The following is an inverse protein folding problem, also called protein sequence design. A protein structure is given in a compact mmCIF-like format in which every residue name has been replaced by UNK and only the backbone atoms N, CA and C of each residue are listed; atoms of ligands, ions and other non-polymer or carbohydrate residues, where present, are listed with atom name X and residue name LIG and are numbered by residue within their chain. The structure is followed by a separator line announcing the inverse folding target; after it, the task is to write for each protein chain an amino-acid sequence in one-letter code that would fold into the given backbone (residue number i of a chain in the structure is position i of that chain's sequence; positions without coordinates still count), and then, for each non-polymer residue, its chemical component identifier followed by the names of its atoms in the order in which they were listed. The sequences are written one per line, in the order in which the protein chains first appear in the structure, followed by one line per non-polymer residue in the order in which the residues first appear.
data_IF_469989753323
#
_entry.id   IF_469989753323
#
_cell.length_a   1.000
_cell.length_b   1.000
_cell.length_c   1.000
_cell.angle_alpha   90.00
_cell.angle_beta   90.00
_cell.angle_gamma   90.00
#
_symmetry.space_group_name_H-M   'P 1'
#
loop_
_entity.id
_entity.type
_entity.pdbx_description
1 polymer ?
#
# COMPACT_ATOMS: atom_id res chain seq x y z
N UNK A 1 -50.00 -7.15 -9.63
CA UNK A 1 -48.27 -6.50 -8.79
C UNK A 1 -48.40 -6.88 -7.48
N UNK A 2 -46.98 -8.15 -7.66
CA UNK A 2 -46.96 -8.05 -5.92
C UNK A 2 -46.15 -7.01 -5.38
N UNK A 3 -46.56 -6.31 -4.42
CA UNK A 3 -46.06 -5.79 -3.32
C UNK A 3 -45.43 -6.34 -2.31
N UNK A 4 -43.85 -6.38 -2.39
CA UNK A 4 -42.82 -6.27 -1.38
C UNK A 4 -43.12 -5.56 -0.14
N UNK A 5 -43.71 -6.35 0.62
CA UNK A 5 -43.99 -5.90 2.03
C UNK A 5 -42.86 -6.04 3.02
N UNK A 6 -41.92 -4.69 3.37
CA UNK A 6 -40.97 -4.75 3.85
C UNK A 6 -40.95 -4.78 5.18
N UNK A 7 -40.77 -5.72 6.19
CA UNK A 7 -41.06 -5.99 7.64
C UNK A 7 -39.92 -5.17 8.53
N UNK A 8 -38.75 -5.37 7.85
CA UNK A 8 -37.77 -4.90 8.83
C UNK A 8 -36.39 -4.24 7.71
N UNK A 9 -35.60 -3.59 8.50
CA UNK A 9 -34.65 -3.00 7.54
C UNK A 9 -33.05 -3.31 8.59
N UNK A 10 -31.92 -3.75 8.17
CA UNK A 10 -30.94 -3.67 8.67
C UNK A 10 -30.49 -2.64 8.33
N UNK A 11 -29.71 -2.04 9.22
CA UNK A 11 -28.74 -0.78 8.91
C UNK A 11 -27.54 -1.20 9.16
N UNK A 12 -26.31 -0.85 8.61
CA UNK A 12 -24.87 -0.96 8.62
C UNK A 12 -24.46 0.42 8.83
N UNK A 13 -23.57 0.63 9.28
CA UNK A 13 -22.85 1.99 9.20
C UNK A 13 -21.53 1.84 9.10
N UNK A 14 -20.72 1.75 8.17
CA UNK A 14 -19.08 2.12 8.15
C UNK A 14 -18.28 3.16 9.14
N UNK A 15 -17.85 2.68 9.73
CA UNK A 15 -17.13 3.76 10.48
C UNK A 15 -15.95 4.21 9.95
N UNK A 16 -15.13 3.91 9.15
CA UNK A 16 -14.10 3.87 8.28
C UNK A 16 -13.63 2.62 7.39
N UNK A 17 -13.11 2.98 5.99
CA UNK A 17 -12.97 1.87 4.73
C UNK A 17 -11.29 2.20 4.78
N UNK A 18 -10.22 1.45 4.70
CA UNK A 18 -9.21 1.02 4.18
C UNK A 18 -9.10 0.84 2.64
N UNK A 19 -8.85 1.70 1.88
CA UNK A 19 -8.33 1.06 0.52
C UNK A 19 -7.13 1.17 -0.08
N UNK A 20 -6.76 -0.27 -0.13
CA UNK A 20 -5.59 -0.95 -0.65
C UNK A 20 -5.28 -0.83 -1.75
N UNK A 21 -4.01 0.18 -1.92
CA UNK A 21 -3.31 0.68 -3.14
C UNK A 21 -1.71 0.14 -3.73
N UNK A 22 -2.16 -0.27 -4.74
CA UNK A 22 -0.77 -0.66 -5.53
C UNK A 22 0.28 1.03 -5.84
N UNK A 23 1.16 0.86 -4.79
CA UNK A 23 2.27 1.64 -4.53
C UNK A 23 3.21 2.04 -6.20
N UNK A 24 2.98 1.00 -7.16
CA UNK A 24 3.73 0.70 -8.15
C UNK A 24 3.17 1.36 -9.29
N UNK A 25 1.95 1.14 -9.19
CA UNK A 25 0.99 1.79 -10.38
C UNK A 25 1.19 3.21 -10.80
N UNK A 26 1.17 4.11 -10.05
CA UNK A 26 1.24 5.85 -9.72
C UNK A 26 1.65 6.33 -9.10
N UNK A 27 2.17 7.42 -9.51
CA UNK A 27 3.00 8.24 -8.48
C UNK A 27 2.09 9.24 -7.03
N UNK A 28 0.96 9.12 -7.25
CA UNK A 28 -0.03 9.69 -7.10
C UNK A 28 -0.96 8.99 -6.10
N UNK A 29 -1.57 9.19 -5.07
CA UNK A 29 -2.16 7.71 -4.31
C UNK A 29 -3.57 7.96 -4.33
N UNK A 30 -4.39 9.02 -5.27
CA UNK A 30 -5.25 9.01 -5.92
C UNK A 30 -5.27 8.53 -7.05
N UNK A 31 -4.44 8.73 -8.08
CA UNK A 31 -4.41 7.81 -9.12
C UNK A 31 -4.23 5.71 -8.97
N UNK A 32 -3.46 5.85 -7.80
CA UNK A 32 -3.20 4.50 -7.47
C UNK A 32 -4.67 3.28 -7.82
N UNK A 33 -4.31 2.25 -8.36
CA UNK A 33 -4.99 1.49 -8.45
C UNK A 33 -5.31 0.44 -6.91
N UNK A 34 -7.04 0.10 -6.89
CA UNK A 34 -6.73 -0.95 -6.34
C UNK A 34 -6.21 -2.43 -5.96
N UNK A 35 -5.52 -2.59 -4.68
CA UNK A 35 -5.08 -3.96 -4.90
C UNK A 35 -6.03 -5.01 -5.56
N UNK A 36 -5.98 -6.04 -6.52
CA UNK A 36 -6.57 -7.43 -7.05
C UNK A 36 -6.85 -8.19 -6.21
N UNK A 37 -6.42 -8.15 -4.62
CA UNK A 37 -6.40 -9.32 -3.74
C UNK A 37 -7.04 -8.69 -2.06
N UNK A 38 -7.74 -9.88 -1.93
CA UNK A 38 -8.21 -9.53 -0.30
C UNK A 38 -7.05 -10.03 0.51
N UNK A 39 -6.87 -9.28 1.62
CA UNK A 39 -5.38 -8.53 2.20
C UNK A 39 -6.21 -9.13 4.40
N UNK A 40 -5.28 -9.96 4.69
CA UNK A 40 -5.16 -10.19 5.88
C UNK A 40 -5.15 -9.16 6.97
N UNK A 41 -5.42 -8.90 8.17
CA UNK A 41 -4.93 -7.98 8.92
C UNK A 41 -4.85 -8.63 10.25
N UNK A 42 -3.96 -8.62 10.85
CA UNK A 42 -3.58 -8.53 12.56
C UNK A 42 -3.97 -7.47 13.04
N UNK A 43 -4.85 -7.10 13.87
CA UNK A 43 -4.95 -5.58 14.79
C UNK A 43 -4.72 -6.23 16.07
N UNK A 44 -3.57 -4.78 16.22
CA UNK A 44 -3.17 -4.90 17.51
C UNK A 44 -4.03 -3.51 18.83
N UNK A 45 -4.29 -2.34 17.98
CA UNK A 45 -5.14 -1.88 18.52
C UNK A 45 -6.78 -1.51 17.81
N UNK A 46 -7.70 -1.92 18.82
CA UNK A 46 -9.09 -1.84 18.19
C UNK A 46 -9.93 -2.15 19.31
N UNK A 47 -11.12 -0.96 19.09
CA UNK A 47 -11.86 -1.18 19.82
C UNK A 47 -12.48 -2.77 19.95
N UNK A 48 -13.20 -3.01 21.42
CA UNK A 48 -13.66 -4.87 21.41
C UNK A 48 -15.28 -5.09 21.05
N UNK A 49 -15.89 -4.01 20.38
CA UNK A 49 -17.09 -3.87 19.37
C UNK A 49 -16.56 -3.82 17.96
N UNK A 50 -15.44 -3.53 17.64
CA UNK A 50 -15.12 -3.60 16.53
C UNK A 50 -15.42 -4.89 15.35
N UNK A 51 -16.19 -5.29 14.27
CA UNK A 51 -16.33 -5.59 13.28
C UNK A 51 -15.57 -5.40 12.10
N UNK A 52 -14.78 -6.26 11.45
CA UNK A 52 -13.72 -6.07 10.31
C UNK A 52 -14.34 -6.68 9.24
N UNK A 53 -15.30 -6.27 7.71
CA UNK A 53 -15.20 -7.06 6.73
C UNK A 53 -14.31 -6.35 5.64
N UNK A 54 -13.75 -7.80 4.85
CA UNK A 54 -12.61 -8.00 3.82
C UNK A 54 -13.11 -7.86 3.09
N UNK A 55 -12.96 -7.45 2.19
CA UNK A 55 -13.23 -7.59 0.60
C UNK A 55 -12.27 -7.33 -0.47
N UNK A 56 -11.97 -7.44 -2.03
CA UNK A 56 -10.79 -7.85 -2.69
C UNK A 56 -10.32 -5.64 -2.39
N UNK A 57 -9.26 -5.79 -2.74
CA UNK A 57 -8.87 -4.25 -2.12
C UNK A 57 -9.26 -3.14 -1.34
N UNK A 58 -10.11 -3.49 -0.26
CA UNK A 58 -10.33 -2.69 0.83
C UNK A 58 -10.85 -3.44 1.96
N UNK A 59 -10.69 -2.93 2.90
CA UNK A 59 -11.37 -3.65 4.38
C UNK A 59 -12.27 -1.93 4.78
N UNK A 60 -13.28 -2.75 5.35
CA UNK A 60 -14.43 -1.48 6.20
C UNK A 60 -14.46 -2.03 7.62
N UNK A 61 -14.48 -0.73 8.21
CA UNK A 61 -14.26 -1.16 10.04
C UNK A 61 -15.79 -0.63 9.73
N UNK A 62 -16.47 -1.73 10.95
CA UNK A 62 -18.25 -1.17 11.26
C UNK A 62 -17.76 -1.59 12.86
N UNK A 63 -18.62 -0.46 13.45
CA UNK A 63 -19.00 -0.41 15.15
C UNK A 63 -20.32 -1.40 15.26
N UNK A 64 -20.40 -2.26 16.27
CA UNK A 64 -21.28 -3.13 16.39
C UNK A 64 -22.88 -2.42 16.61
N UNK A 65 -23.50 -2.21 15.82
CA UNK A 65 -24.82 -1.08 16.19
C UNK A 65 -25.45 -1.25 17.34
N UNK A 66 -26.27 -0.57 18.19
CA UNK A 66 -27.14 -1.01 19.57
C UNK A 66 -28.26 -1.59 18.87
N UNK A 67 -28.50 -0.87 18.14
CA UNK A 67 -30.21 -0.77 17.72
C UNK A 67 -30.02 -1.26 15.89
N UNK A 68 -29.25 -2.29 15.37
CA UNK A 68 -29.05 -2.65 14.03
C UNK A 68 -30.64 -2.21 13.22
N UNK A 69 -31.98 -2.80 13.70
CA UNK A 69 -32.95 -3.03 13.15
C UNK A 69 -34.05 -2.21 13.10
N UNK A 70 -34.67 -1.16 12.06
CA UNK A 70 -35.79 -0.81 12.07
C UNK A 70 -37.06 -1.57 11.46
N UNK A 71 -38.21 -1.23 11.64
CA UNK A 71 -39.16 -1.77 11.41
C UNK A 71 -39.84 -0.93 10.46
N UNK A 72 -40.26 -2.15 9.03
CA UNK A 72 -40.41 -1.53 8.19
C UNK A 72 -39.03 -0.79 7.36
N UNK A 73 -39.21 -0.13 6.29
CA UNK A 73 -38.43 0.45 5.09
C UNK A 73 -37.56 1.74 6.08
N UNK A 74 -36.20 1.49 6.02
CA UNK A 74 -35.27 2.79 6.47
C UNK A 74 -35.50 4.06 5.62
N UNK A 75 -36.11 5.02 6.55
CA UNK A 75 -35.81 6.30 5.98
C UNK A 75 -34.54 6.82 5.34
N UNK A 76 -34.71 8.42 5.52
CA UNK A 76 -33.39 8.95 4.80
C UNK A 76 -32.52 9.81 6.23
N UNK A 77 -32.94 9.50 7.24
CA UNK A 77 -32.37 10.16 8.61
C UNK A 77 -31.70 8.73 8.59
N UNK A 78 -32.41 7.23 8.66
CA UNK A 78 -31.19 5.79 8.84
C UNK A 78 -29.85 5.42 8.06
N UNK A 79 -30.47 6.25 7.18
CA UNK A 79 -29.14 6.33 5.93
C UNK A 79 -27.93 7.35 6.41
N UNK A 80 -28.23 8.30 7.81
CA UNK A 80 -27.01 8.92 8.28
C UNK A 80 -26.49 8.22 9.26
N UNK A 81 -24.97 8.11 9.43
CA UNK A 81 -24.24 7.35 10.30
C UNK A 81 -24.82 8.31 11.45
N UNK A 82 -24.71 7.70 12.85
CA UNK A 82 -24.63 8.28 14.35
C UNK A 82 -22.80 8.61 14.08
N UNK A 83 -23.09 9.94 14.83
CA UNK A 83 -21.60 10.64 15.14
C UNK A 83 -21.16 9.64 16.07
N UNK A 84 -20.22 9.23 16.40
CA UNK A 84 -19.26 8.70 17.03
C UNK A 84 -17.77 9.07 17.40
N UNK A 85 -17.10 9.02 18.62
CA UNK A 85 -16.31 9.36 18.74
C UNK A 85 -15.13 8.61 18.29
N UNK A 86 -13.58 9.51 17.75
CA UNK A 86 -12.85 8.85 17.26
C UNK A 86 -11.87 7.78 18.09
N UNK A 87 -11.23 6.57 17.33
CA UNK A 87 -10.14 6.05 17.97
C UNK A 87 -9.53 5.14 17.00
N UNK A 88 -8.77 4.65 17.38
CA UNK A 88 -6.85 4.31 16.85
C UNK A 88 -7.60 3.02 16.43
N UNK A 89 -7.11 2.52 14.85
CA UNK A 89 -7.18 1.19 14.69
C UNK A 89 -5.76 1.08 14.21
N UNK A 90 -4.88 0.11 14.63
CA UNK A 90 -3.27 -0.33 14.44
C UNK A 90 -3.25 -1.56 14.14
N UNK A 91 -2.05 -2.24 13.27
CA UNK A 91 -1.93 -3.94 13.16
C UNK A 91 -0.37 -3.78 11.96
N UNK A 92 -1.04 -4.95 10.96
CA UNK A 92 -0.37 -5.80 10.58
C UNK A 92 -1.33 -6.42 9.49
N UNK A 93 -0.96 -5.48 8.03
CA UNK A 93 -1.59 -6.25 6.91
C UNK A 93 -0.60 -6.66 5.79
N UNK A 94 -0.62 -7.86 5.69
CA UNK A 94 -0.50 -9.04 4.74
C UNK A 94 -1.07 -9.45 3.65
N UNK A 95 -0.50 -10.05 2.33
CA UNK A 95 -1.18 -11.04 1.48
C UNK A 95 -0.67 -12.44 1.92
N UNK A 96 -1.74 -13.25 2.06
CA UNK A 96 -1.34 -14.60 2.07
C UNK A 96 -0.85 -15.11 1.28
N UNK A 97 -0.93 -14.67 -0.42
CA UNK A 97 -0.48 -15.00 -1.34
C UNK A 97 1.28 -14.71 -1.35
N UNK A 98 1.36 -13.72 -0.92
CA UNK A 98 2.94 -12.83 -0.65
C UNK A 98 3.14 -12.51 -1.48
N UNK A 99 2.45 -11.97 -3.05
CA UNK A 99 2.63 -10.87 -3.96
C UNK A 99 2.54 -9.77 -3.37
N UNK A 100 2.12 -8.64 -2.32
CA UNK A 100 2.54 -7.76 -1.71
C UNK A 100 3.33 -7.81 -0.23
N UNK A 101 3.98 -6.70 -0.09
CA UNK A 101 4.68 -6.58 1.35
C UNK A 101 3.96 -6.17 1.91
N UNK A 102 4.15 -7.20 3.24
CA UNK A 102 3.33 -6.81 4.41
C UNK A 102 3.62 -5.10 5.40
N UNK A 103 2.73 -4.75 5.66
CA UNK A 103 3.11 -3.40 6.02
C UNK A 103 2.50 -3.30 7.52
N UNK A 104 2.92 -2.41 8.58
CA UNK A 104 2.15 -2.22 9.61
C UNK A 104 1.63 -0.89 9.11
N UNK A 105 0.04 -0.75 10.02
CA UNK A 105 -0.24 0.83 9.87
C UNK A 105 -1.24 1.40 10.93
N UNK A 106 -1.37 2.78 10.75
CA UNK A 106 -1.87 2.78 12.19
C UNK A 106 -3.31 3.64 11.57
N UNK A 107 -4.32 4.63 11.61
CA UNK A 107 -5.44 4.77 11.12
C UNK A 107 -6.45 5.76 12.73
N UNK A 108 -6.79 7.00 12.36
CA UNK A 108 -7.74 7.37 13.16
C UNK A 108 -9.42 6.82 12.39
N UNK A 109 -9.47 6.59 12.94
CA UNK A 109 -11.46 6.17 12.55
C UNK A 109 -12.34 6.62 13.57
N UNK A 110 -13.97 6.32 12.98
CA UNK A 110 -14.90 7.15 13.80
C UNK A 110 -15.66 8.00 13.16
N UNK A 111 -14.78 8.59 11.95
CA UNK A 111 -15.70 9.81 11.33
C UNK A 111 -16.46 9.59 9.72
N UNK A 112 -16.11 8.35 9.40
CA UNK A 112 -17.12 7.98 7.92
C UNK A 112 -16.09 8.45 6.74
N UNK A 113 -14.85 8.20 7.47
CA UNK A 113 -13.62 8.84 6.13
C UNK A 113 -13.17 7.08 5.24
N UNK A 114 -12.80 7.66 4.51
CA UNK A 114 -11.88 6.11 3.26
C UNK A 114 -10.49 6.42 3.00
N UNK A 115 -9.55 5.72 3.99
CA UNK A 115 -8.44 6.35 3.85
C UNK A 115 -7.88 5.20 2.86
N UNK A 116 -6.83 5.58 2.07
CA UNK A 116 -6.19 4.90 0.91
C UNK A 116 -4.43 4.69 1.56
N UNK A 117 -4.35 3.09 1.95
CA UNK A 117 -3.19 2.86 2.22
C UNK A 117 -2.43 1.94 1.08
N UNK A 118 -1.23 2.56 0.87
CA UNK A 118 -0.39 2.35 -0.01
C UNK A 118 0.58 0.56 0.34
N UNK A 119 0.16 -0.54 -0.50
CA UNK A 119 1.05 -1.24 -0.76
C UNK A 119 2.15 -1.28 -1.57
N UNK A 120 3.06 -2.41 -1.42
CA UNK A 120 4.26 -2.71 -2.51
C UNK A 120 3.90 -3.95 -2.67
N UNK A 121 4.08 -4.55 -4.31
CA UNK A 121 4.24 -5.14 -4.60
C UNK A 121 6.01 -6.17 -4.08
N UNK A 122 5.53 -7.39 -3.62
CA UNK A 122 7.02 -8.25 -3.20
C UNK A 122 7.78 -8.16 -4.34
N UNK A 123 8.82 -8.94 -4.66
CA UNK A 123 9.89 -9.40 -5.71
C UNK A 123 9.14 -10.72 -6.34
N UNK A 124 8.36 -11.66 -5.42
CA UNK A 124 7.38 -12.57 -6.22
C UNK A 124 5.89 -11.82 -6.97
N UNK A 125 5.46 -10.99 -6.48
CA UNK A 125 4.15 -9.83 -7.17
C UNK A 125 5.12 -9.15 -8.18
N UNK A 126 5.90 -8.54 -8.62
CA UNK A 126 6.80 -8.22 -9.34
C UNK A 126 6.88 -8.53 -10.31
N UNK A 127 6.81 -8.08 -11.99
CA UNK A 127 6.86 -8.55 -13.08
C UNK A 127 7.65 -7.37 -14.00
N UNK A 128 8.62 -7.54 -14.64
CA UNK A 128 9.42 -6.11 -15.74
C UNK A 128 8.21 -6.36 -17.08
N UNK A 129 8.35 -5.04 -17.35
CA UNK A 129 7.37 -4.69 -18.67
C UNK A 129 8.42 -5.00 -19.71
N UNK A 130 8.24 -3.96 -20.68
CA UNK A 130 9.19 -4.16 -21.85
C UNK A 130 10.40 -3.22 -21.69
N UNK A 131 10.13 -1.80 -20.72
CA UNK A 131 10.87 -1.14 -20.52
C UNK A 131 12.22 -1.81 -19.14
N UNK A 132 12.24 -2.99 -19.02
CA UNK A 132 12.92 -3.46 -18.10
C UNK A 132 12.68 -3.03 -16.35
N UNK A 133 13.33 -2.85 -15.80
CA UNK A 133 13.48 -2.41 -14.19
C UNK A 133 14.93 -2.80 -13.19
N UNK A 134 14.64 -2.41 -12.49
CA UNK A 134 15.93 -2.69 -11.21
C UNK A 134 15.52 -3.60 -10.58
N UNK A 135 16.20 -4.74 -10.18
CA UNK A 135 16.42 -5.65 -9.52
C UNK A 135 18.11 -5.74 -8.67
N UNK A 136 17.79 -5.66 -7.51
CA UNK A 136 18.88 -6.01 -6.44
C UNK A 136 18.18 -5.73 -4.67
N UNK A 137 19.54 -6.09 -3.76
CA UNK A 137 19.80 -6.49 -2.61
C UNK A 137 20.06 -5.23 -1.81
N UNK A 138 19.73 -4.42 -1.49
CA UNK A 138 20.16 -4.09 -0.06
C UNK A 138 20.75 -3.75 1.23
N UNK A 139 22.42 -3.67 1.60
CA UNK A 139 23.10 -4.33 2.35
C UNK A 139 23.06 -2.71 3.15
N UNK A 140 23.52 -3.04 4.20
CA UNK A 140 24.35 -1.46 5.49
C UNK A 140 25.65 -2.05 5.20
N UNK A 141 25.77 -0.60 4.51
CA UNK A 141 27.70 -1.28 4.48
C UNK A 141 28.38 -1.34 5.71
N UNK A 142 28.26 -1.02 6.57
CA UNK A 142 28.96 -1.13 7.76
C UNK A 142 28.95 -2.87 8.38
N UNK A 143 27.79 -3.57 8.59
CA UNK A 143 27.78 -4.46 8.61
C UNK A 143 27.23 -5.96 7.55
N UNK A 144 26.83 -5.01 6.49
CA UNK A 144 26.57 -5.79 5.40
C UNK A 144 25.25 -6.99 5.61
N UNK A 145 24.64 -6.51 6.99
CA UNK A 145 23.28 -7.02 6.71
C UNK A 145 21.98 -6.16 5.88
N UNK A 146 21.25 -7.39 5.76
CA UNK A 146 19.87 -6.75 4.83
C UNK A 146 19.18 -5.88 5.69
N UNK A 147 19.14 -4.61 4.29
CA UNK A 147 18.13 -3.51 5.10
C UNK A 147 16.81 -4.13 4.79
N UNK A 148 15.87 -4.55 5.73
CA UNK A 148 14.88 -4.97 5.44
C UNK A 148 14.10 -3.89 5.17
N UNK A 149 12.87 -4.05 5.09
CA UNK A 149 11.50 -3.07 4.28
C UNK A 149 11.99 -1.65 3.70
N UNK A 150 12.77 -1.54 3.44
CA UNK A 150 13.54 -0.43 2.93
C UNK A 150 12.91 0.32 1.54
N UNK A 151 12.41 1.48 1.47
CA UNK A 151 11.43 2.10 0.20
C UNK A 151 12.58 2.60 -0.76
N UNK A 152 12.84 2.24 -2.02
CA UNK A 152 12.64 3.12 -3.25
C UNK A 152 12.39 3.76 -4.07
N UNK A 153 12.97 4.80 -3.97
CA UNK A 153 12.07 5.68 -5.10
C UNK A 153 13.33 6.35 -6.40
N UNK A 154 12.87 6.10 -7.69
CA UNK A 154 13.65 6.06 -8.41
C UNK A 154 12.78 7.46 -9.29
N UNK A 155 13.53 8.77 -9.15
CA UNK A 155 13.18 10.04 -10.43
C UNK A 155 13.69 9.41 -11.46
N UNK A 156 13.05 9.76 -12.73
CA UNK A 156 13.44 9.92 -13.97
C UNK A 156 13.07 11.27 -14.93
N UNK A 157 13.99 11.23 -15.53
CA UNK A 157 13.38 12.74 -16.07
C UNK A 157 13.65 12.38 -17.73
N UNK A 158 12.51 12.50 -18.26
CA UNK A 158 12.71 12.51 -19.89
C UNK A 158 13.10 13.94 -20.39
N UNK A 159 13.13 13.40 -21.57
CA UNK A 159 13.93 15.04 -22.73
C UNK A 159 12.95 15.65 -22.70
N UNK A 160 11.41 16.17 -23.04
CA UNK A 160 10.67 16.41 -22.57
C UNK A 160 10.92 17.24 -21.48
N UNK A 161 11.32 17.25 -20.33
CA UNK A 161 11.28 17.90 -19.06
C UNK A 161 10.49 17.05 -18.16
N UNK A 162 9.70 16.28 -18.61
CA UNK A 162 8.80 15.10 -17.46
C UNK A 162 9.44 14.44 -16.82
N UNK A 163 9.09 14.48 -15.40
CA UNK A 163 9.38 14.20 -14.26
C UNK A 163 8.26 12.71 -14.26
N UNK A 164 9.34 11.52 -14.21
CA UNK A 164 8.96 10.48 -13.64
C UNK A 164 9.31 9.63 -12.71
N UNK A 165 8.13 9.27 -11.72
CA UNK A 165 8.61 8.70 -10.51
C UNK A 165 7.92 7.49 -10.26
N UNK A 166 8.61 6.52 -9.98
CA UNK A 166 8.95 4.85 -10.05
C UNK A 166 9.24 4.66 -8.59
N UNK A 167 8.51 3.26 -7.45
CA UNK A 167 8.77 3.02 -6.37
C UNK A 167 8.85 1.59 -5.76
N UNK A 168 9.59 0.79 -5.53
CA UNK A 168 9.60 -0.16 -5.09
C UNK A 168 9.95 -0.22 -3.28
N UNK A 169 9.32 -1.12 -2.52
CA UNK A 169 9.70 -1.79 -1.52
C UNK A 169 10.99 -3.20 -1.36
N UNK A 170 11.52 -2.97 -0.59
CA UNK A 170 12.18 -4.17 -0.29
C UNK A 170 11.64 -5.20 0.60
N UNK A 171 11.78 -6.25 0.32
CA UNK A 171 11.33 -8.01 1.36
C UNK A 171 11.87 -7.53 2.68
N UNK A 172 11.68 -8.42 3.92
CA UNK A 172 12.58 -8.47 4.88
C UNK A 172 14.15 -8.98 4.89
N UNK A 173 14.36 -10.00 3.72
CA UNK A 173 16.03 -9.98 3.39
C UNK A 173 16.25 -8.55 2.41
N UNK A 174 15.85 -7.51 2.74
CA UNK A 174 16.33 -6.90 1.37
C UNK A 174 16.32 -6.79 0.40
N UNK A 175 15.66 -7.83 -0.54
CA UNK A 175 15.57 -7.98 -2.06
C UNK A 175 14.11 -6.90 -2.36
N UNK A 176 14.67 -6.51 -3.71
CA UNK A 176 14.11 -5.63 -4.19
C UNK A 176 13.39 -5.98 -5.87
N UNK A 177 12.39 -5.50 -6.47
CA UNK A 177 12.18 -5.53 -8.01
C UNK A 177 11.11 -4.30 -7.71
N UNK A 178 12.02 -3.30 -9.10
CA UNK A 178 11.59 -1.73 -9.25
C UNK A 178 11.06 -1.76 -10.87
N UNK A 179 9.66 -2.68 -10.80
CA UNK A 179 10.01 -2.38 -12.40
C UNK A 179 9.51 -0.81 -13.33
N UNK A 180 9.74 -1.08 -14.61
CA UNK A 180 9.77 0.38 -14.79
C UNK A 180 8.50 0.82 -16.12
N UNK A 181 7.10 0.07 -15.58
CA UNK A 181 6.21 -0.04 -16.48
C UNK A 181 5.86 1.09 -17.34
N UNK A 182 6.10 2.29 -16.78
CA UNK A 182 5.43 3.69 -17.21
C UNK A 182 5.99 4.20 -18.08
N UNK A 183 7.96 3.86 -18.47
CA UNK A 183 8.76 4.72 -19.06
C UNK A 183 8.69 4.55 -20.50
N UNK A 184 8.45 5.42 -21.23
CA UNK A 184 8.23 5.81 -22.62
C UNK A 184 9.42 5.41 -23.04
N UNK A 185 9.56 4.50 -24.41
CA UNK A 185 11.01 4.42 -25.37
C UNK A 185 11.78 5.39 -25.34
N UNK A 186 12.82 5.01 -25.60
CA UNK A 186 13.81 6.31 -25.91
C UNK A 186 13.49 7.17 -27.10
N UNK A 187 13.47 8.45 -27.06
CA UNK A 187 13.30 9.25 -28.44
C UNK A 187 14.57 8.80 -29.44
N UNK A 188 14.80 9.04 -30.80
CA UNK A 188 15.29 9.05 -31.62
C UNK A 188 16.19 9.88 -31.21
N UNK A 189 17.56 9.42 -31.24
CA UNK A 189 19.10 10.22 -31.01
C UNK A 189 19.34 10.33 -29.21
N UNK A 190 18.26 9.89 -28.94
CA UNK A 190 19.06 9.58 -27.14
C UNK A 190 19.03 8.27 -26.50
N UNK A 191 20.10 8.31 -25.79
CA UNK A 191 20.95 7.00 -25.32
C UNK A 191 20.29 7.11 -24.17
N UNK A 192 19.83 7.65 -23.23
CA UNK A 192 19.42 7.35 -21.85
C UNK A 192 18.27 8.24 -21.57
N UNK A 193 18.34 8.11 -20.22
CA UNK A 193 17.19 9.19 -19.85
C UNK A 193 18.24 9.33 -18.21
N UNK A 194 18.15 10.59 -18.08
CA UNK A 194 18.62 10.97 -16.29
C UNK A 194 17.44 10.19 -15.38
N UNK A 195 18.23 9.50 -14.05
CA UNK A 195 17.78 8.94 -13.39
C UNK A 195 18.24 9.13 -11.92
N UNK A 196 17.88 9.33 -11.21
CA UNK A 196 18.40 9.64 -9.63
C UNK A 196 17.56 8.91 -8.67
N UNK A 197 18.47 7.79 -8.29
CA UNK A 197 17.93 6.05 -6.87
C UNK A 197 17.81 7.30 -5.77
N UNK A 198 16.82 6.81 -5.07
CA UNK A 198 16.90 7.63 -3.41
C UNK A 198 16.20 6.18 -2.53
N UNK A 199 16.59 6.25 -1.27
CA UNK A 199 16.65 5.15 -0.38
C UNK A 199 16.23 5.52 0.78
N UNK A 200 14.90 5.28 1.69
CA UNK A 200 14.54 5.40 2.65
C UNK A 200 14.28 3.54 3.29
N UNK A 201 14.74 4.51 4.50
CA UNK A 201 14.94 2.79 5.77
C UNK A 201 15.00 3.13 7.04
N UNK A 202 14.95 2.04 7.92
CA UNK A 202 14.88 2.60 9.24
C UNK A 202 16.19 1.22 9.78
N UNK A 203 17.38 1.83 10.69
CA UNK A 203 18.29 1.41 10.89
C UNK A 203 18.42 0.10 11.56
N UNK A 204 16.89 0.85 12.73
CA UNK A 204 16.34 -0.43 13.81
C UNK A 204 15.31 -1.74 12.88
N UNK A 205 15.14 -1.60 11.69
CA UNK A 205 14.15 -2.43 11.22
C UNK A 205 15.05 -4.14 11.01
N UNK A 206 13.96 -5.10 11.15
CA UNK A 206 14.50 -6.14 11.62
C UNK A 206 12.75 -7.17 10.30
N UNK A 207 14.15 -8.22 9.93
CA UNK A 207 13.02 -9.22 8.77
C UNK A 207 11.36 -9.68 9.46
N UNK A 208 12.01 -9.73 10.92
CA UNK A 208 10.19 -10.27 11.35
C UNK A 208 9.30 -9.21 11.71
N UNK A 209 9.63 -7.66 11.58
CA UNK A 209 9.06 -6.96 11.59
C UNK A 209 8.35 -6.14 10.69
N UNK A 210 7.57 -6.19 10.11
CA UNK A 210 6.82 -5.15 9.11
C UNK A 210 7.15 -3.81 9.30
N UNK A 211 7.43 -2.85 8.57
CA UNK A 211 7.22 -1.37 8.98
C UNK A 211 6.48 -0.64 8.30
N UNK A 212 5.84 1.23 8.86
CA UNK A 212 5.24 1.37 8.04
C UNK A 212 6.08 1.86 7.25
N UNK A 213 5.87 2.14 5.48
CA UNK A 213 6.66 3.49 5.04
C UNK A 213 6.87 5.01 4.80
N UNK A 214 5.67 5.56 6.04
CA UNK A 214 5.89 6.61 6.52
C UNK A 214 7.00 6.97 7.68
N UNK A 215 6.92 5.89 8.30
CA UNK A 215 8.34 6.21 9.33
C UNK A 215 9.82 5.87 8.55
N UNK A 216 9.66 5.39 7.54
CA UNK A 216 11.23 5.34 6.67
C UNK A 216 11.96 6.89 6.93
N UNK A 217 13.53 6.70 7.17
CA UNK A 217 14.23 8.09 6.92
C UNK A 217 14.85 7.66 5.61
N UNK A 218 15.37 8.95 4.85
CA UNK A 218 16.08 8.65 4.00
C UNK A 218 17.47 8.24 4.42
N UNK A 219 18.36 7.59 3.90
CA UNK A 219 19.49 6.83 4.12
C UNK A 219 20.09 6.92 2.67
N UNK A 220 21.72 7.77 2.90
CA UNK A 220 22.42 7.64 2.02
C UNK A 220 22.75 5.80 1.42
N UNK A 221 22.81 6.35 0.11
CA UNK A 221 23.32 5.14 -0.94
C UNK A 221 24.51 5.03 -1.22
N UNK A 222 25.47 4.04 -0.72
CA UNK A 222 26.64 4.38 -1.35
C UNK A 222 26.73 2.97 -2.16
N UNK A 223 27.93 2.46 -2.61
CA UNK A 223 28.55 2.75 -4.12
C UNK A 223 27.97 0.94 -4.78
N UNK A 224 27.56 0.61 -5.66
CA UNK A 224 27.41 -0.30 -6.02
C UNK A 224 28.88 -1.38 -6.14
N UNK A 225 28.19 -2.69 -5.81
CA UNK A 225 29.42 -3.79 -5.56
C UNK A 225 29.79 -4.13 -7.00
N UNK A 226 29.42 -3.59 -8.01
CA UNK A 226 29.72 -3.82 -9.38
C UNK A 226 29.47 -2.84 -10.08
N UNK A 227 30.46 -2.71 -11.03
CA UNK A 227 30.25 -1.15 -11.91
C UNK A 227 29.18 -1.45 -12.77
N UNK A 228 27.99 -0.61 -12.74
CA UNK A 228 27.14 -0.41 -14.02
C UNK A 228 26.02 -1.84 -14.89
N UNK A 229 26.72 -2.72 -14.29
CA UNK A 229 25.64 -4.05 -15.17
C UNK A 229 24.64 -3.98 -14.71
N UNK A 230 23.95 -3.29 -15.56
CA UNK A 230 22.68 -3.99 -15.34
C UNK A 230 22.38 -5.05 -16.57
N UNK A 231 22.13 -5.97 -15.33
CA UNK A 231 22.38 -7.36 -16.51
C UNK A 231 21.09 -7.50 -17.23
N UNK A 232 20.98 -7.31 -18.62
CA UNK A 232 19.72 -8.17 -19.21
C UNK A 232 19.01 -9.46 -18.58
N UNK A 233 18.33 -9.56 -18.45
CA UNK A 233 17.60 -10.80 -18.17
C UNK A 233 17.47 -12.31 -18.73
#
# INVERSE_FOLDING_TARGET
MNRVNVLETNILHASDVIYWLDGSSAPDPNAMLRLPAALELQLTTRPGDLLVVNSVGKTAFLRRPQNPIVAGSASEADLQPSISPTFTIAGIVSDSSGRYIARRFSIAAGNGAGHGLVLYPSPLGSRFGPAGGVLGTLRFGTSGAPVPWAMLTLTVTTTLGATLIFRAQANGQGDFMLPLTRLPPLPEGIADYAATLAVSALASAVAASPVDPAELVAMALGDLTADAVFADP
#
